data_IF_189534384250
#
_entry.id   IF_189534384250
#
_cell.length_a   1.000
_cell.length_b   1.000
_cell.length_c   1.000
_cell.angle_alpha   90.00
_cell.angle_beta   90.00
_cell.angle_gamma   90.00
#
_symmetry.space_group_name_H-M   'P 1'
#
loop_
_entity.id
_entity.type
_entity.pdbx_description
1 polymer ?
#
# COMPACT_ATOMS: atom_id res chain seq x y z
N UNK A 1 -5.95 -20.61 55.25
CA UNK A 1 -4.95 -21.13 54.70
C UNK A 1 -3.60 -20.95 53.71
N UNK A 2 -3.12 -19.58 53.53
CA UNK A 2 -2.82 -18.84 53.10
C UNK A 2 -1.08 -18.33 53.30
N UNK A 3 -0.47 -18.91 54.01
CA UNK A 3 0.69 -18.71 54.44
C UNK A 3 1.79 -19.76 54.26
N UNK A 4 1.37 -21.15 53.83
CA UNK A 4 2.22 -21.58 52.83
C UNK A 4 2.87 -21.69 51.79
N UNK A 5 1.24 -21.43 50.89
CA UNK A 5 1.57 -20.89 49.87
C UNK A 5 2.93 -19.59 48.83
N UNK A 6 2.89 -18.39 49.98
CA UNK A 6 3.86 -17.86 50.22
C UNK A 6 4.94 -17.89 50.45
N UNK A 7 4.85 -18.24 50.73
CA UNK A 7 6.35 -19.32 51.32
C UNK A 7 7.01 -20.33 50.63
N UNK A 8 6.71 -20.81 49.88
CA UNK A 8 6.64 -21.77 49.16
C UNK A 8 6.91 -20.54 47.62
N UNK A 9 6.81 -19.82 47.81
CA UNK A 9 6.60 -18.75 46.36
C UNK A 9 7.92 -17.83 46.10
N UNK A 10 8.51 -17.27 47.67
CA UNK A 10 9.56 -16.65 47.75
C UNK A 10 10.66 -18.03 47.78
N UNK A 11 10.42 -18.85 48.11
CA UNK A 11 11.86 -20.23 48.23
C UNK A 11 12.08 -20.45 46.88
N UNK A 12 10.97 -20.45 45.64
CA UNK A 12 10.89 -20.92 44.47
C UNK A 12 11.65 -19.70 43.84
N UNK A 13 11.65 -18.50 44.35
CA UNK A 13 12.31 -17.35 43.45
C UNK A 13 13.64 -16.79 43.82
N UNK A 14 14.24 -17.30 45.16
CA UNK A 14 15.33 -17.34 45.42
C UNK A 14 16.36 -18.75 45.06
N UNK A 15 15.91 -19.75 45.10
CA UNK A 15 16.55 -21.20 44.04
C UNK A 15 17.23 -21.29 42.83
N UNK A 16 16.62 -19.54 42.08
CA UNK A 16 16.98 -19.58 40.87
C UNK A 16 18.01 -18.76 40.47
N UNK A 17 18.55 -17.73 41.80
CA UNK A 17 19.38 -16.71 41.88
C UNK A 17 21.16 -17.69 42.29
N UNK A 18 21.02 -18.94 42.52
CA UNK A 18 22.46 -19.86 42.46
C UNK A 18 22.73 -20.76 41.63
N UNK A 19 23.09 -19.78 40.29
CA UNK A 19 23.60 -20.37 39.03
C UNK A 19 25.41 -20.04 39.41
N UNK A 20 26.04 -21.06 39.27
CA UNK A 20 27.29 -21.36 39.44
C UNK A 20 27.93 -20.15 38.48
N UNK A 21 28.85 -18.82 39.34
CA UNK A 21 29.73 -18.31 38.66
C UNK A 21 30.73 -19.38 38.13
N UNK A 22 31.33 -19.50 36.68
CA UNK A 22 32.30 -19.99 35.82
C UNK A 22 33.17 -18.36 36.31
N UNK A 23 33.59 -18.72 36.89
CA UNK A 23 35.24 -17.65 36.80
C UNK A 23 35.70 -17.98 35.16
N UNK A 24 34.99 -16.79 34.24
CA UNK A 24 36.32 -16.81 32.93
C UNK A 24 37.41 -16.41 33.28
N UNK A 25 38.56 -17.21 32.76
CA UNK A 25 39.53 -17.06 32.87
C UNK A 25 39.79 -15.74 31.97
N UNK A 26 40.31 -15.04 32.01
CA UNK A 26 40.77 -13.63 31.28
C UNK A 26 41.19 -13.96 30.12
N UNK A 27 40.72 -13.81 28.65
CA UNK A 27 40.96 -14.25 27.38
C UNK A 27 42.04 -13.61 26.94
N UNK A 28 43.68 -13.98 26.98
CA UNK A 28 44.11 -13.61 26.26
C UNK A 28 43.96 -12.32 25.23
N UNK A 29 45.14 -11.36 25.29
CA UNK A 29 44.93 -10.33 24.37
C UNK A 29 44.92 -10.94 23.19
N UNK A 30 43.82 -10.85 21.78
CA UNK A 30 43.59 -11.37 20.72
C UNK A 30 44.18 -10.53 20.19
N UNK A 31 45.25 -10.62 19.28
CA UNK A 31 45.91 -9.99 18.17
C UNK A 31 44.76 -9.53 16.93
N UNK A 32 44.25 -8.15 17.33
CA UNK A 32 42.96 -7.96 16.62
C UNK A 32 43.75 -7.79 15.31
N UNK A 33 43.61 -8.89 14.29
CA UNK A 33 43.59 -9.18 12.75
C UNK A 33 42.87 -7.98 12.27
N UNK A 34 43.28 -6.56 11.71
CA UNK A 34 42.53 -5.78 11.17
C UNK A 34 41.71 -6.36 10.46
N UNK A 35 40.24 -5.90 10.74
CA UNK A 35 39.13 -6.61 9.59
C UNK A 35 39.83 -5.94 8.05
N UNK A 36 39.79 -7.22 7.19
CA UNK A 36 39.91 -7.00 5.86
C UNK A 36 39.41 -5.90 5.51
N UNK A 37 40.23 -4.88 4.60
CA UNK A 37 39.23 -3.99 4.40
C UNK A 37 38.29 -4.69 2.97
N UNK A 38 36.84 -4.06 3.80
CA UNK A 38 35.92 -4.50 3.31
C UNK A 38 35.96 -3.15 1.55
N UNK A 39 36.42 -4.26 0.59
CA UNK A 39 36.17 -3.85 -0.57
C UNK A 39 34.31 -3.64 -0.66
N UNK A 40 34.17 -2.08 -0.79
CA UNK A 40 32.62 -1.51 -1.25
C UNK A 40 33.27 -2.49 -2.54
N UNK A 41 32.28 -3.28 -3.05
CA UNK A 41 32.49 -3.22 -4.42
C UNK A 41 32.10 -2.23 -5.36
N UNK A 42 32.50 -2.23 -6.16
CA UNK A 42 32.08 -0.99 -7.11
C UNK A 42 30.20 -1.35 -7.27
N UNK A 43 29.21 -0.10 -7.42
CA UNK A 43 28.25 -0.48 -7.38
C UNK A 43 28.27 -0.64 -9.35
N UNK A 44 27.66 -1.86 -9.25
CA UNK A 44 27.63 -1.92 -10.85
C UNK A 44 26.44 -1.16 -11.58
N UNK A 45 27.00 -0.27 -11.61
CA UNK A 45 26.22 0.79 -12.91
C UNK A 45 25.28 0.57 -13.72
N UNK A 46 24.21 -0.26 -13.30
CA UNK A 46 23.50 -0.86 -14.33
C UNK A 46 22.85 -2.08 -13.97
N UNK A 47 21.45 -2.17 -14.07
CA UNK A 47 21.08 -3.18 -13.37
C UNK A 47 18.95 -3.38 -13.68
N UNK A 48 18.83 -4.53 -14.32
CA UNK A 48 17.12 -4.79 -13.85
C UNK A 48 17.30 -5.02 -12.65
N UNK A 49 15.96 -4.48 -12.10
CA UNK A 49 14.92 -5.24 -10.71
C UNK A 49 13.48 -5.16 -11.19
N UNK A 50 13.07 -6.25 -10.22
CA UNK A 50 11.77 -6.73 -9.99
C UNK A 50 11.21 -5.87 -8.70
N UNK A 51 9.96 -5.51 -8.47
CA UNK A 51 9.30 -4.82 -7.53
C UNK A 51 8.01 -5.53 -7.58
N UNK A 52 7.57 -5.79 -6.73
CA UNK A 52 6.17 -6.26 -6.20
C UNK A 52 5.32 -5.10 -5.30
N UNK A 53 4.12 -4.73 -5.60
CA UNK A 53 3.46 -4.06 -4.81
C UNK A 53 1.89 -4.34 -4.19
N UNK A 54 1.79 -3.53 -3.41
CA UNK A 54 1.11 -4.05 -2.03
C UNK A 54 0.55 -2.86 -1.79
N UNK A 55 -0.78 -2.20 -2.34
CA UNK A 55 -1.50 -0.65 -2.04
C UNK A 55 -3.01 -0.67 -1.40
N UNK A 56 -3.13 0.45 -0.64
CA UNK A 56 -4.53 0.69 -0.33
C UNK A 56 -4.80 1.96 -0.84
N UNK A 57 -5.64 2.08 -1.93
CA UNK A 57 -6.55 3.66 -3.14
C UNK A 57 -7.68 3.81 -1.71
N UNK A 58 -7.80 5.18 -1.05
CA UNK A 58 -8.51 6.05 -1.30
C UNK A 58 -9.01 7.21 -2.33
N UNK A 59 -9.94 6.64 -2.86
CA UNK A 59 -10.61 7.74 -3.61
C UNK A 59 -11.41 8.62 -3.68
N UNK A 60 -11.49 9.43 -3.89
CA UNK A 60 -12.98 10.49 -4.05
C UNK A 60 -12.93 10.67 -5.58
N UNK A 61 -14.46 10.15 -5.72
CA UNK A 61 -15.45 10.36 -6.75
C UNK A 61 -15.79 11.76 -6.80
N UNK A 62 -15.53 12.18 -8.76
CA UNK A 62 -16.13 13.79 -8.39
C UNK A 62 -17.24 13.63 -9.25
N UNK A 63 -17.98 14.76 -10.25
CA UNK A 63 -18.80 15.00 -10.45
C UNK A 63 -19.15 13.78 -11.18
N UNK A 64 -20.63 12.89 -11.60
CA UNK A 64 -21.02 11.87 -12.42
C UNK A 64 -22.18 12.30 -13.22
N UNK A 65 -22.05 12.86 -14.61
CA UNK A 65 -23.27 13.34 -15.06
C UNK A 65 -23.20 12.08 -16.42
N UNK A 66 -24.71 11.91 -16.78
CA UNK A 66 -25.14 11.11 -17.43
C UNK A 66 -26.60 11.24 -18.14
N UNK A 67 -26.34 10.99 -19.16
CA UNK A 67 -27.47 11.09 -20.08
C UNK A 67 -28.90 10.43 -19.94
N UNK A 68 -29.77 11.21 -20.24
CA UNK A 68 -31.20 10.39 -19.93
C UNK A 68 -31.70 10.46 -21.71
N UNK A 69 -32.75 9.41 -21.43
CA UNK A 69 -33.67 9.12 -22.60
C UNK A 69 -35.07 9.28 -21.78
N UNK A 70 -36.20 10.11 -22.40
CA UNK A 70 -37.10 9.99 -21.98
C UNK A 70 -38.55 10.35 -23.18
N UNK A 71 -39.49 9.89 -22.78
CA UNK A 71 -40.27 10.63 -24.07
C UNK A 71 -41.56 11.89 -23.52
N UNK A 72 -41.32 12.46 -24.38
CA UNK A 72 -42.13 13.83 -24.05
C UNK A 72 -43.50 13.75 -24.97
N UNK A 73 -44.91 14.53 -24.29
CA UNK A 73 -45.86 13.87 -24.69
C UNK A 73 -45.46 15.38 -25.85
N UNK A 74 -45.63 14.60 -27.74
CA UNK A 74 -46.48 15.30 -28.41
C UNK A 74 -47.84 16.05 -28.79
N UNK A 75 -48.39 16.85 -28.98
CA UNK A 75 -49.66 17.16 -29.37
C UNK A 75 -49.90 16.96 -30.60
N UNK A 76 -48.83 16.45 -31.85
CA UNK A 76 -48.59 15.88 -32.64
C UNK A 76 -48.87 14.37 -32.91
N UNK A 77 -48.90 13.72 -32.32
CA UNK A 77 -48.74 11.99 -32.65
C UNK A 77 -47.74 11.37 -30.78
N UNK A 78 -47.78 9.96 -31.31
CA UNK A 78 -47.33 9.34 -30.38
C UNK A 78 -45.94 10.18 -29.70
N UNK A 79 -45.65 9.46 -28.47
CA UNK A 79 -44.59 10.12 -27.39
C UNK A 79 -43.30 10.40 -28.56
N UNK A 80 -42.48 11.75 -28.53
CA UNK A 80 -41.21 11.53 -28.93
C UNK A 80 -39.99 11.37 -28.19
N UNK A 81 -39.31 10.88 -28.32
CA UNK A 81 -37.70 10.39 -27.70
C UNK A 81 -37.23 11.86 -27.66
N UNK A 82 -36.79 12.60 -26.22
CA UNK A 82 -36.17 13.36 -25.58
C UNK A 82 -35.39 13.47 -25.05
N UNK A 83 -33.72 13.77 -25.32
CA UNK A 83 -32.58 13.66 -24.89
C UNK A 83 -32.64 14.44 -23.99
N UNK A 84 -32.30 13.89 -22.50
CA UNK A 84 -31.82 14.47 -20.82
C UNK A 84 -30.63 14.83 -20.64
N UNK A 85 -29.93 15.68 -19.48
CA UNK A 85 -28.78 15.31 -18.76
C UNK A 85 -29.13 15.12 -17.39
N UNK A 86 -28.58 14.54 -16.98
CA UNK A 86 -28.66 14.39 -15.21
C UNK A 86 -27.12 14.00 -14.67
N UNK A 87 -27.70 14.36 -13.10
CA UNK A 87 -26.17 14.37 -12.85
C UNK A 87 -26.39 13.64 -11.27
N UNK A 88 -25.32 12.47 -10.64
CA UNK A 88 -25.33 12.71 -9.54
C UNK A 88 -25.85 13.17 -8.64
N UNK A 89 -26.41 13.39 -7.06
CA UNK A 89 -26.52 13.70 -6.33
C UNK A 89 -25.10 13.44 -5.26
N UNK A 90 -24.65 12.50 -5.21
CA UNK A 90 -23.50 11.97 -4.81
C UNK A 90 -22.80 10.80 -5.20
N UNK A 91 -21.39 10.93 -5.49
CA UNK A 91 -21.01 9.21 -6.12
C UNK A 91 -19.61 8.99 -4.45
N UNK A 92 -19.69 8.24 -4.34
CA UNK A 92 -18.75 7.43 -2.98
C UNK A 92 -18.41 5.64 -3.87
N UNK A 93 -16.96 5.94 -3.81
CA UNK A 93 -16.36 4.61 -3.88
C UNK A 93 -15.17 4.37 -2.87
N UNK A 94 -15.89 3.48 -2.38
CA UNK A 94 -14.75 2.49 -1.24
C UNK A 94 -13.27 2.50 -1.59
N UNK A 95 -12.23 3.08 -0.73
CA UNK A 95 -11.04 2.45 -0.86
C UNK A 95 -11.14 0.89 -0.94
N UNK A 96 -9.76 0.43 -1.81
CA UNK A 96 -9.71 -0.80 -1.80
C UNK A 96 -8.22 -1.33 -2.14
N UNK A 97 -7.90 -2.72 -2.04
CA UNK A 97 -6.33 -2.79 -2.64
C UNK A 97 -6.35 -3.33 -3.25
N UNK A 98 -4.76 -2.67 -3.72
CA UNK A 98 -4.26 -3.26 -5.21
C UNK A 98 -2.85 -4.33 -4.65
N UNK A 99 -2.52 -5.39 -5.73
CA UNK A 99 -1.86 -6.24 -5.86
C UNK A 99 -1.28 -6.31 -7.37
N UNK A 100 0.30 -6.16 -7.23
CA UNK A 100 1.28 -6.15 -8.34
C UNK A 100 2.62 -6.34 -8.23
N UNK A 101 3.12 -5.67 -9.38
CA UNK A 101 4.30 -5.34 -9.80
C UNK A 101 4.95 -4.80 -10.69
N UNK A 102 6.16 -4.84 -10.80
CA UNK A 102 6.61 -4.32 -12.39
C UNK A 102 8.38 -4.31 -12.34
N UNK A 103 8.72 -4.13 -13.60
CA UNK A 103 10.00 -4.25 -13.43
C UNK A 103 10.53 -3.29 -13.97
N UNK A 104 11.65 -2.99 -13.35
CA UNK A 104 12.73 -1.24 -13.52
C UNK A 104 13.87 -1.72 -13.64
N UNK A 105 14.93 -0.44 -14.33
CA UNK A 105 15.55 -0.70 -14.40
C UNK A 105 16.43 0.49 -14.46
N UNK A 106 17.88 0.28 -13.66
CA UNK A 106 18.97 1.63 -12.68
C UNK A 106 19.85 1.86 -13.78
N UNK A 107 19.71 2.86 -14.26
CA UNK A 107 20.65 3.29 -15.50
C UNK A 107 22.27 3.72 -15.41
N UNK A 108 21.77 4.34 -13.75
CA UNK A 108 23.18 4.79 -13.29
C UNK A 108 22.79 4.95 -11.59
N UNK A 109 24.01 5.38 -11.53
CA UNK A 109 23.30 5.33 -9.67
C UNK A 109 22.40 6.41 -9.07
N UNK A 110 22.40 7.53 -10.11
CA UNK A 110 21.38 8.26 -9.25
C UNK A 110 19.72 8.12 -10.08
N UNK A 111 19.92 7.51 -11.26
CA UNK A 111 18.62 7.66 -12.40
C UNK A 111 18.26 5.98 -12.54
N UNK A 112 16.70 5.80 -12.46
CA UNK A 112 15.98 4.84 -12.19
C UNK A 112 14.40 4.95 -12.76
N UNK A 113 14.33 4.10 -13.95
CA UNK A 113 12.93 3.78 -14.35
C UNK A 113 12.26 2.65 -14.14
N UNK A 114 11.21 2.60 -14.00
CA UNK A 114 10.04 1.09 -14.13
C UNK A 114 8.87 1.43 -14.61
N UNK A 115 8.19 0.12 -15.00
CA UNK A 115 6.69 0.05 -15.48
C UNK A 115 6.19 -1.10 -14.33
N UNK A 116 4.96 -0.18 -13.91
CA UNK A 116 4.58 -1.20 -12.82
C UNK A 116 3.11 -1.44 -13.70
N UNK A 117 2.60 -2.57 -13.22
CA UNK A 117 1.12 -3.62 -13.36
C UNK A 117 0.30 -3.72 -12.32
N UNK A 118 -0.84 -3.24 -11.72
CA UNK A 118 -1.57 -3.43 -10.56
C UNK A 118 -2.94 -3.34 -10.83
N UNK A 119 -3.44 -4.69 -9.96
CA UNK A 119 -4.99 -4.82 -10.27
C UNK A 119 -5.40 -4.15 -9.26
N UNK A 120 -6.23 -3.69 -8.78
CA UNK A 120 -7.06 -2.98 -7.78
C UNK A 120 -8.57 -3.99 -7.66
N UNK A 121 -7.84 -3.97 -6.91
CA UNK A 121 -9.03 -5.61 -6.80
C UNK A 121 -10.82 -4.39 -6.26
N UNK A 122 -12.34 -5.67 -6.27
CA UNK A 122 -12.88 -4.95 -5.67
C UNK A 122 -13.46 -3.77 -5.13
N UNK A 123 -13.93 -2.54 -5.39
CA UNK A 123 -14.46 -1.76 -4.83
C UNK A 123 -15.62 -0.83 -5.02
N UNK A 124 -16.20 -0.86 -3.72
CA UNK A 124 -17.87 -0.64 -4.28
C UNK A 124 -18.20 1.18 -4.40
N UNK A 125 -19.07 0.95 -5.11
CA UNK A 125 -20.00 2.13 -5.49
C UNK A 125 -21.13 2.65 -4.87
N UNK A 126 -21.19 3.79 -4.11
CA UNK A 126 -22.71 3.85 -4.30
C UNK A 126 -22.98 5.23 -4.27
N UNK A 127 -23.45 5.72 -5.11
CA UNK A 127 -24.34 6.98 -5.73
C UNK A 127 -25.83 6.90 -4.95
N UNK A 128 -26.72 8.21 -5.44
CA UNK A 128 -27.37 8.55 -5.74
C UNK A 128 -27.93 9.29 -6.68
N UNK A 129 -29.41 9.52 -7.23
CA UNK A 129 -29.79 10.70 -7.93
C UNK A 129 -31.05 10.89 -7.55
N UNK A 130 -31.78 12.13 -7.35
CA UNK A 130 -32.90 12.27 -6.99
C UNK A 130 -33.98 13.58 -7.94
N UNK A 131 -34.84 13.06 -8.41
CA UNK A 131 -36.27 14.35 -8.70
C UNK A 131 -36.65 14.42 -7.74
N UNK A 132 -37.39 15.69 -7.91
CA UNK A 132 -38.76 16.32 -7.36
C UNK A 132 -39.07 15.29 -6.62
N UNK A 133 -39.52 14.05 -7.30
CA UNK A 133 -41.10 13.01 -6.70
C UNK A 133 -40.21 11.68 -6.16
N UNK A 134 -38.84 11.29 -6.61
CA UNK A 134 -38.25 10.01 -6.54
C UNK A 134 -36.72 10.17 -6.38
N UNK A 135 -36.22 9.26 -5.84
CA UNK A 135 -34.88 9.14 -5.26
C UNK A 135 -34.10 7.27 -5.85
N UNK A 136 -33.30 7.57 -7.00
CA UNK A 136 -32.94 6.41 -7.32
C UNK A 136 -31.62 6.03 -6.15
N UNK A 137 -31.18 4.92 -5.60
CA UNK A 137 -29.51 4.61 -5.21
C UNK A 137 -29.34 3.75 -6.43
N UNK A 138 -28.21 3.94 -6.67
CA UNK A 138 -27.36 2.92 -7.85
C UNK A 138 -26.05 2.27 -6.54
N UNK A 139 -25.96 1.01 -7.03
CA UNK A 139 -24.97 0.55 -6.17
C UNK A 139 -24.19 -0.24 -7.47
N UNK A 140 -22.78 -0.56 -6.90
CA UNK A 140 -21.99 -1.26 -8.15
C UNK A 140 -20.66 -1.72 -7.44
N UNK A 141 -19.86 -2.08 -8.46
CA UNK A 141 -18.08 -2.56 -7.97
C UNK A 141 -17.66 -2.28 -9.06
N UNK A 142 -16.57 -1.25 -8.75
CA UNK A 142 -15.48 -1.11 -9.86
C UNK A 142 -14.25 -2.10 -9.52
N UNK A 143 -13.68 -2.27 -10.71
CA UNK A 143 -11.77 -3.04 -10.38
C UNK A 143 -11.52 -2.21 -11.72
N UNK A 144 -10.02 -2.12 -11.44
CA UNK A 144 -9.08 -1.11 -12.53
C UNK A 144 -8.04 -2.20 -12.60
N UNK A 145 -7.57 -1.90 -13.75
CA UNK A 145 -6.05 -2.20 -14.52
C UNK A 145 -5.40 -1.15 -14.26
N UNK A 146 -4.04 -1.27 -13.19
CA UNK A 146 -3.36 0.81 -12.92
C UNK A 146 -2.12 -0.15 -13.80
N UNK A 147 -1.60 0.60 -14.99
CA UNK A 147 -0.52 1.05 -15.80
C UNK A 147 0.24 2.45 -15.01
N UNK A 148 1.73 1.86 -14.46
CA UNK A 148 2.48 3.24 -14.78
C UNK A 148 4.24 2.88 -15.11
N UNK A 149 4.29 4.15 -15.36
CA UNK A 149 6.08 4.17 -15.57
C UNK A 149 6.38 5.39 -15.00
N UNK A 150 7.49 5.32 -14.41
CA UNK A 150 8.11 6.36 -13.83
C UNK A 150 9.83 5.91 -13.90
N UNK A 151 10.06 7.29 -13.15
CA UNK A 151 11.40 7.64 -13.34
C UNK A 151 11.52 8.26 -12.22
N UNK A 152 12.63 8.18 -11.73
CA UNK A 152 13.29 8.19 -10.18
C UNK A 152 14.78 8.90 -10.35
N UNK A 153 15.08 9.83 -9.28
CA UNK A 153 16.09 10.52 -8.97
C UNK A 153 16.43 9.98 -7.31
N UNK A 154 17.87 9.28 -7.41
CA UNK A 154 17.99 8.88 -6.43
C UNK A 154 19.12 9.88 -5.73
N UNK A 155 18.89 10.15 -4.46
CA UNK A 155 19.28 11.46 -3.90
C UNK A 155 20.82 10.95 -3.15
N UNK A 156 20.95 10.01 -2.76
CA UNK A 156 22.26 9.44 -2.23
C UNK A 156 21.72 8.37 -1.10
N UNK A 157 22.71 7.39 -1.19
CA UNK A 157 22.39 6.17 -0.06
C UNK A 157 23.29 6.50 1.39
N UNK A 158 22.25 6.32 2.39
CA UNK A 158 23.22 6.08 3.78
C UNK A 158 22.56 5.19 4.72
N UNK A 159 23.60 4.60 5.46
CA UNK A 159 23.35 3.16 5.93
C UNK A 159 22.42 2.04 5.06
N UNK A 160 22.04 1.71 3.90
CA UNK A 160 21.64 1.25 2.88
C UNK A 160 20.43 1.86 3.07
N UNK A 161 19.90 3.17 3.33
CA UNK A 161 18.62 3.88 2.68
C UNK A 161 18.86 4.79 1.95
N UNK A 162 18.14 4.52 0.79
CA UNK A 162 17.89 5.65 -0.98
C UNK A 162 17.02 6.52 -0.90
N UNK A 163 16.53 7.77 -0.39
CA UNK A 163 15.55 8.68 -1.13
C UNK A 163 15.74 8.77 -1.81
N UNK A 164 14.54 9.02 -2.51
CA UNK A 164 14.31 9.31 -4.10
C UNK A 164 12.98 10.41 -4.34
N UNK A 165 12.96 10.79 -5.32
CA UNK A 165 11.62 11.66 -6.05
C UNK A 165 11.46 10.64 -7.18
#
# INVERSE_FOLDING_TARGET
MFNTARKALFALLFAGLAWPVLAADLPEPQVEEAPPPVYEQPVDVGGWYIRGDLDYHKSKVGDIDYITYGAAPCPCGPPVGVAGSKSFDYGKLKGGFSLGGGVGYKINEHFRTDLTADYWFKSNFNGATSDLTTTSTEVSKMSALLLLANAYVDIGTWHGITPYV
#
